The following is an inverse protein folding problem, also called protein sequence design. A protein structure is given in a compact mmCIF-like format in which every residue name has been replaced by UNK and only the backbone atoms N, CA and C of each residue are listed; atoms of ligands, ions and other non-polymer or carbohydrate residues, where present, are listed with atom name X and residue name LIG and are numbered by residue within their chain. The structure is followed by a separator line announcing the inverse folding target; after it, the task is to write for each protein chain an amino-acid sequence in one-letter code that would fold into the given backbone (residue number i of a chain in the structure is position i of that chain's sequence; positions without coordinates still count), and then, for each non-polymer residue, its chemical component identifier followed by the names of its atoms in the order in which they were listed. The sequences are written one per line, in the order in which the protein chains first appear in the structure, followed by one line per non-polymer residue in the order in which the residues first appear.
data_IF_355436169077
#
_entry.id   IF_355436169077
#
_cell.length_a   1.000
_cell.length_b   1.000
_cell.length_c   1.000
_cell.angle_alpha   90.00
_cell.angle_beta   90.00
_cell.angle_gamma   90.00
#
_symmetry.space_group_name_H-M   'P 1'
#
loop_
_entity.id
_entity.type
_entity.pdbx_description
1 polymer ?
#
# COMPACT_ATOMS: atom_id res chain seq x y z
N UNK A 1 -28.58 -3.41 -19.58
CA UNK A 1 -28.11 -2.20 -19.14
C UNK A 1 -26.39 -2.60 -18.21
N UNK A 2 -25.27 -2.96 -18.72
CA UNK A 2 -24.36 -3.65 -17.86
C UNK A 2 -23.63 -2.17 -17.00
N UNK A 3 -23.53 -2.71 -15.51
CA UNK A 3 -23.53 -2.18 -14.64
C UNK A 3 -21.57 -2.15 -14.92
N UNK A 4 -21.50 -0.96 -14.73
CA UNK A 4 -20.10 -0.42 -15.11
C UNK A 4 -19.37 -1.24 -13.27
N UNK A 5 -18.94 -2.17 -13.29
CA UNK A 5 -18.29 -2.60 -12.09
C UNK A 5 -17.19 -1.27 -11.62
N UNK A 6 -17.28 -0.63 -11.20
CA UNK A 6 -16.22 0.48 -10.49
C UNK A 6 -15.26 -0.45 -10.05
N UNK A 7 -13.61 0.00 -10.73
CA UNK A 7 -12.29 -0.67 -9.96
C UNK A 7 -12.58 -0.53 -8.61
N UNK A 8 -12.90 -1.82 -7.87
CA UNK A 8 -12.66 -1.88 -6.28
C UNK A 8 -11.59 -2.95 -6.29
N UNK A 9 -10.94 -2.00 -5.32
CA UNK A 9 -9.72 -3.03 -4.85
C UNK A 9 -9.62 -3.57 -3.01
N UNK A 10 -9.53 -5.20 -3.10
CA UNK A 10 -9.58 -5.33 -1.92
C UNK A 10 -8.41 -5.87 -1.11
N UNK A 11 -7.65 -5.40 0.09
CA UNK A 11 -6.47 -5.00 0.51
C UNK A 11 -6.27 -5.88 1.43
N UNK A 12 -6.15 -7.15 2.14
CA UNK A 12 -6.13 -7.87 3.60
C UNK A 12 -4.90 -7.17 4.13
N UNK A 13 -5.14 -6.79 5.23
CA UNK A 13 -4.10 -6.44 6.04
C UNK A 13 -3.65 -6.95 7.54
N UNK A 14 -2.34 -7.27 7.72
CA UNK A 14 -1.60 -8.36 8.51
C UNK A 14 -1.11 -7.19 9.45
N UNK A 15 -1.41 -7.37 10.88
CA UNK A 15 -0.29 -7.17 11.78
C UNK A 15 0.74 -8.39 11.78
N UNK A 16 1.64 -8.06 12.21
CA UNK A 16 3.34 -8.89 12.40
C UNK A 16 4.13 -7.90 13.52
N UNK A 17 3.86 -8.41 15.06
CA UNK A 17 4.69 -7.56 15.26
C UNK A 17 4.70 -8.48 16.80
N UNK A 18 6.24 -8.70 17.09
CA UNK A 18 6.50 -9.54 18.24
C UNK A 18 5.00 -10.21 19.34
N UNK A 19 4.90 -8.85 20.02
CA UNK A 19 3.55 -9.30 21.35
C UNK A 19 2.17 -9.76 20.33
N UNK A 20 2.25 -9.80 19.36
CA UNK A 20 1.10 -10.63 18.58
C UNK A 20 1.66 -13.09 18.01
N UNK A 21 2.87 -12.55 18.76
CA UNK A 21 3.26 -14.00 18.91
C UNK A 21 3.27 -14.64 17.00
N UNK A 22 3.05 -13.69 16.06
CA UNK A 22 2.61 -14.64 14.64
C UNK A 22 1.90 -13.54 13.87
N UNK A 23 1.75 -13.31 12.56
CA UNK A 23 1.32 -12.71 11.57
C UNK A 23 -0.32 -13.14 12.02
N UNK A 24 -0.75 -12.10 11.71
CA UNK A 24 -2.50 -12.33 12.46
C UNK A 24 -3.46 -11.30 11.43
N UNK A 25 -4.55 -11.76 11.31
CA UNK A 25 -5.45 -11.10 10.01
C UNK A 25 -6.42 -9.86 10.83
N UNK A 26 -5.53 -8.86 10.38
CA UNK A 26 -6.22 -7.33 11.48
C UNK A 26 -7.39 -6.76 10.51
N UNK A 27 -7.55 -7.48 9.48
CA UNK A 27 -9.00 -6.71 8.42
C UNK A 27 -8.60 -6.67 7.27
N UNK A 28 -9.60 -6.14 6.14
CA UNK A 28 -9.98 -5.65 5.09
C UNK A 28 -10.11 -4.49 4.61
N UNK A 29 -8.65 -3.57 3.81
CA UNK A 29 -9.24 -2.22 3.56
C UNK A 29 -10.14 -2.63 1.85
N UNK A 30 -10.50 -1.57 1.68
CA UNK A 30 -11.29 -1.60 0.25
C UNK A 30 -11.37 -0.20 -0.38
N UNK A 31 -10.66 -0.54 -1.18
CA UNK A 31 -10.38 1.01 -2.21
C UNK A 31 -11.54 1.15 -3.40
N UNK A 32 -12.28 1.77 -3.41
CA UNK A 32 -13.51 2.09 -4.36
C UNK A 32 -12.98 3.10 -5.44
N UNK A 33 -13.07 3.55 -6.37
CA UNK A 33 -12.64 4.57 -7.26
C UNK A 33 -14.96 5.44 -7.37
N UNK A 34 -14.21 6.76 -6.65
CA UNK A 34 -16.17 7.24 -6.58
C UNK A 34 -15.61 8.36 -7.25
N UNK A 35 -16.21 9.25 -8.64
CA UNK A 35 -15.80 10.27 -8.97
C UNK A 35 -14.58 10.42 -9.60
N UNK A 36 -13.79 9.68 -9.97
CA UNK A 36 -12.25 9.70 -10.07
C UNK A 36 -11.27 9.98 -8.73
N UNK A 37 -11.80 9.57 -7.87
CA UNK A 37 -10.57 9.60 -6.63
C UNK A 37 -11.27 8.08 -5.85
N UNK A 38 -10.13 7.70 -5.42
CA UNK A 38 -10.22 6.81 -4.10
C UNK A 38 -11.04 6.73 -3.17
N UNK A 39 -12.07 6.04 -2.71
CA UNK A 39 -12.71 6.34 -1.38
C UNK A 39 -12.18 4.91 -0.69
N UNK A 40 -11.69 4.88 0.75
CA UNK A 40 -10.90 4.24 1.06
C UNK A 40 -12.39 3.76 2.60
N UNK A 41 -12.23 2.51 2.55
CA UNK A 41 -13.04 1.39 3.64
C UNK A 41 -12.28 0.71 4.19
N UNK A 42 -12.48 0.46 5.67
CA UNK A 42 -11.54 -0.59 6.58
C UNK A 42 -12.79 -1.26 7.19
N UNK A 43 -12.65 -2.69 7.47
CA UNK A 43 -12.94 -3.54 8.29
C UNK A 43 -12.13 -4.27 9.12
N UNK A 44 -12.44 -4.10 10.38
CA UNK A 44 -11.60 -5.47 11.21
C UNK A 44 -11.96 -6.65 11.40
N UNK A 45 -11.35 -7.73 11.20
CA UNK A 45 -11.51 -8.93 10.90
C UNK A 45 -12.31 -9.45 12.45
N UNK A 46 -12.98 -10.30 12.66
CA UNK A 46 -13.58 -10.97 13.79
C UNK A 46 -13.12 -11.35 14.93
N UNK A 47 -11.64 -11.93 14.38
CA UNK A 47 -10.27 -12.49 14.52
C UNK A 47 -9.58 -11.26 15.70
N UNK A 48 -9.04 -10.32 15.21
CA UNK A 48 -8.52 -9.34 15.65
C UNK A 48 -9.51 -8.51 16.98
N UNK A 49 -10.65 -8.62 16.64
CA UNK A 49 -11.83 -7.78 17.72
C UNK A 49 -11.87 -8.51 19.11
N UNK A 50 -11.95 -10.29 18.78
CA UNK A 50 -12.04 -10.91 19.67
C UNK A 50 -10.96 -11.29 20.56
N UNK A 51 -9.36 -11.25 19.94
CA UNK A 51 -8.24 -11.43 20.66
C UNK A 51 -8.34 -10.09 21.64
N UNK A 52 -8.95 -9.06 21.33
CA UNK A 52 -8.89 -7.93 22.33
C UNK A 52 -8.11 -6.73 21.99
N UNK A 53 -7.34 -6.85 21.27
CA UNK A 53 -5.89 -5.62 21.10
C UNK A 53 -6.94 -4.51 21.65
N UNK A 54 -6.62 -4.19 22.32
CA UNK A 54 -7.42 -2.73 22.69
C UNK A 54 -6.19 -1.39 22.03
N UNK A 55 -5.06 -1.61 21.22
CA UNK A 55 -4.70 -0.90 20.57
C UNK A 55 -5.46 -0.14 19.61
N UNK A 56 -5.52 0.88 20.02
CA UNK A 56 -6.06 2.21 18.83
C UNK A 56 -4.92 2.69 17.51
N UNK A 57 -4.85 1.78 16.97
CA UNK A 57 -3.83 2.14 15.40
C UNK A 57 -3.87 3.50 15.23
N UNK A 58 -4.99 3.81 14.77
CA UNK A 58 -5.45 4.92 14.00
C UNK A 58 -6.55 5.78 14.90
N UNK A 59 -6.50 7.00 14.42
CA UNK A 59 -7.66 7.89 15.61
C UNK A 59 -8.50 7.69 14.82
N UNK A 60 -8.87 7.56 13.56
CA UNK A 60 -10.13 7.08 12.27
C UNK A 60 -10.78 6.26 12.36
N UNK A 61 -9.90 4.85 13.12
CA UNK A 61 -10.89 3.57 13.47
C UNK A 61 -10.76 2.98 14.77
N UNK A 62 -11.97 3.08 14.91
CA UNK A 62 -12.82 2.50 16.53
C UNK A 62 -12.75 1.21 16.31
N UNK A 63 -12.62 0.47 17.22
CA UNK A 63 -12.33 -1.10 17.46
C UNK A 63 -13.82 -1.73 17.66
N UNK A 64 -14.87 -1.89 16.53
CA UNK A 64 -15.66 -2.34 16.23
C UNK A 64 -16.38 -2.96 14.84
N UNK A 65 -16.86 -3.95 14.52
CA UNK A 65 -17.00 -4.53 13.86
C UNK A 65 -17.93 -4.07 12.48
N UNK A 66 -17.55 -4.20 10.94
CA UNK A 66 -18.24 -3.29 10.11
C UNK A 66 -17.16 -2.27 9.16
N UNK A 67 -17.73 -2.04 7.90
CA UNK A 67 -16.68 -0.75 7.21
C UNK A 67 -16.54 0.40 7.88
N UNK A 68 -15.95 1.10 8.37
CA UNK A 68 -15.46 2.30 8.47
C UNK A 68 -14.44 3.07 7.58
N UNK A 69 -15.41 4.51 7.24
CA UNK A 69 -14.46 5.26 6.16
C UNK A 69 -13.72 6.26 6.87
N UNK A 70 -12.49 6.05 5.78
CA UNK A 70 -11.49 7.43 5.57
C UNK A 70 -12.53 8.86 5.55
N UNK A 71 -11.78 9.81 6.25
CA UNK A 71 -12.51 10.94 6.30
C UNK A 71 -11.91 11.32 4.67
N UNK A 72 -13.21 12.53 4.78
CA UNK A 72 -12.68 13.66 3.41
C UNK A 72 -11.68 13.97 2.97
N UNK A 73 -11.06 14.82 3.93
CA UNK A 73 -10.03 15.63 3.79
C UNK A 73 -8.50 14.80 4.15
N UNK A 74 -8.45 13.40 4.27
CA UNK A 74 -7.65 12.08 3.78
C UNK A 74 -7.88 11.74 2.43
N UNK A 75 -6.76 11.35 2.34
CA UNK A 75 -6.84 10.48 1.13
C UNK A 75 -6.90 8.84 1.12
N UNK A 76 -6.68 8.28 3.02
CA UNK A 76 -6.60 7.19 3.61
C UNK A 76 -6.53 7.40 5.12
N UNK A 77 -6.81 6.42 5.52
CA UNK A 77 -6.70 6.39 6.99
C UNK A 77 -4.46 6.73 7.50
N UNK A 78 -4.32 7.23 8.77
CA UNK A 78 -3.14 7.37 8.53
C UNK A 78 -2.34 6.28 8.62
N UNK A 79 -2.78 5.26 9.66
CA UNK A 79 -2.01 4.19 9.82
C UNK A 79 -1.51 3.23 8.07
N UNK A 80 -2.77 3.72 7.00
CA UNK A 80 -1.93 2.72 5.71
C UNK A 80 -1.12 3.85 5.22
N UNK A 81 -1.08 5.50 5.69
CA UNK A 81 -0.48 6.86 4.79
C UNK A 81 1.12 6.51 5.22
N UNK A 82 1.25 5.83 6.66
CA UNK A 82 2.38 5.53 7.11
C UNK A 82 3.02 4.28 6.71
N UNK A 83 2.23 3.38 6.39
CA UNK A 83 2.90 2.04 5.78
C UNK A 83 2.77 2.47 4.13
N UNK A 84 2.48 3.83 3.06
CA UNK A 84 2.88 3.96 2.15
C UNK A 84 4.31 4.37 1.47
N UNK A 85 4.56 4.84 0.66
CA UNK A 85 5.99 5.16 0.28
C UNK A 85 6.11 6.86 0.55
N UNK A 86 7.33 7.86 0.65
CA UNK A 86 7.76 8.89 0.84
C UNK A 86 7.52 9.14 -0.36
N UNK A 87 7.64 11.11 -0.19
CA UNK A 87 7.63 11.24 -1.68
C UNK A 87 8.86 11.08 -2.64
N UNK A 88 9.76 10.40 -1.98
CA UNK A 88 10.89 9.96 -3.14
C UNK A 88 10.44 8.78 -3.59
N UNK A 89 9.88 7.67 -2.65
CA UNK A 89 9.63 6.43 -3.23
C UNK A 89 8.37 6.62 -4.11
N UNK A 90 7.50 7.23 -3.76
CA UNK A 90 6.16 7.80 -4.92
C UNK A 90 6.83 7.88 -6.56
N UNK A 91 8.01 9.28 -6.71
CA UNK A 91 8.31 9.30 -7.78
C UNK A 91 9.27 8.23 -8.25
N UNK A 92 9.64 7.51 -7.33
CA UNK A 92 10.82 6.40 -8.29
C UNK A 92 9.18 5.10 -9.01
N UNK A 93 8.72 5.27 -8.17
CA UNK A 93 7.00 3.90 -8.80
C UNK A 93 6.59 4.75 -9.39
N UNK A 94 6.17 6.03 -9.97
CA UNK A 94 5.81 7.00 -11.01
C UNK A 94 6.80 6.53 -12.05
N UNK A 95 7.84 6.78 -12.11
CA UNK A 95 9.49 6.45 -12.66
C UNK A 95 9.16 5.38 -13.31
N UNK A 96 8.84 4.12 -12.44
CA UNK A 96 9.25 2.23 -13.05
C UNK A 96 7.77 2.33 -14.22
N UNK A 97 6.61 2.81 -13.81
CA UNK A 97 5.13 2.92 -14.21
C UNK A 97 5.66 3.61 -15.38
N UNK A 98 6.54 4.64 -15.60
CA UNK A 98 6.33 5.04 -17.15
C UNK A 98 7.63 4.05 -17.76
N UNK A 99 8.45 3.86 -17.20
CA UNK A 99 9.67 3.03 -18.07
C UNK A 99 8.77 1.83 -18.67
N UNK A 100 7.69 1.12 -17.51
CA UNK A 100 7.00 -0.35 -18.07
C UNK A 100 6.01 0.34 -19.14
N UNK A 101 5.33 1.29 -19.22
CA UNK A 101 4.50 1.67 -20.17
C UNK A 101 5.13 2.12 -21.41
N UNK A 102 6.34 2.22 -21.50
CA UNK A 102 7.56 2.28 -22.74
C UNK A 102 7.36 0.76 -23.42
N UNK A 103 8.11 -0.09 -22.40
CA UNK A 103 8.23 -1.17 -22.80
C UNK A 103 7.44 -1.71 -23.50
N UNK A 104 5.78 -1.28 -22.62
CA UNK A 104 4.45 -2.59 -23.11
C UNK A 104 4.01 -1.38 -24.24
N UNK A 105 4.37 -0.44 -24.79
CA UNK A 105 3.72 0.48 -25.81
C UNK A 105 2.63 1.01 -25.65
N UNK A 106 2.48 1.54 -24.57
CA UNK A 106 1.12 2.15 -24.17
C UNK A 106 1.58 3.75 -23.20
N UNK A 107 0.43 4.04 -22.92
CA UNK A 107 0.34 5.39 -21.96
C UNK A 107 0.81 4.43 -20.69
N UNK A 108 1.90 5.85 -19.77
CA UNK A 108 1.50 5.32 -18.39
C UNK A 108 0.11 5.33 -17.87
N UNK A 109 0.22 4.61 -16.54
CA UNK A 109 -1.19 5.16 -15.84
C UNK A 109 -0.47 6.07 -14.71
N UNK A 110 -1.73 6.63 -14.05
CA UNK A 110 -1.69 7.36 -12.94
C UNK A 110 -1.86 6.62 -12.31
N UNK A 111 -0.86 6.57 -10.71
CA UNK A 111 -1.03 5.75 -9.81
C UNK A 111 -1.86 6.77 -8.83
N UNK A 112 -2.50 5.80 -7.71
CA UNK A 112 -3.30 6.08 -6.80
C UNK A 112 -2.35 5.55 -5.50
N UNK A 113 -3.61 6.14 -4.84
CA UNK A 113 -3.14 5.45 -3.17
C UNK A 113 -3.18 4.24 -3.12
N UNK A 114 -3.96 3.49 -3.47
CA UNK A 114 -4.24 1.80 -3.28
C UNK A 114 -2.48 1.97 -3.98
N UNK A 115 -2.69 1.81 -5.17
CA UNK A 115 -0.83 1.64 -5.97
C UNK A 115 0.35 1.62 -4.76
N UNK A 116 -0.11 3.30 -4.60
CA UNK A 116 1.14 3.33 -4.04
C UNK A 116 1.96 2.47 -2.79
N UNK A 117 0.33 2.24 -1.99
CA UNK A 117 0.31 1.13 -0.43
C UNK A 117 1.13 -0.12 -0.97
N UNK A 118 0.59 -0.91 -1.94
CA UNK A 118 0.65 -1.96 -2.58
C UNK A 118 1.73 -1.78 -3.55
N UNK A 119 2.63 -0.94 -3.62
CA UNK A 119 3.71 -1.08 -4.37
C UNK A 119 5.02 -1.14 -3.37
N UNK A 120 4.69 -0.97 -2.46
CA UNK A 120 6.35 -1.18 -1.14
C UNK A 120 6.50 -2.43 -0.71
N UNK A 121 7.68 -2.65 -0.86
CA UNK A 121 7.91 -3.99 -0.88
C UNK A 121 8.02 -4.46 0.72
N UNK A 122 7.42 -5.86 0.63
CA UNK A 122 6.61 -6.49 1.78
C UNK A 122 7.83 -6.16 3.03
N UNK A 123 8.96 -6.87 2.68
CA UNK A 123 10.09 -6.78 3.46
C UNK A 123 10.54 -5.29 4.15
N UNK A 124 10.58 -4.00 3.57
CA UNK A 124 10.92 -3.18 3.55
C UNK A 124 10.06 -1.38 4.13
N UNK A 125 8.83 -2.43 4.53
CA UNK A 125 7.21 -1.86 5.16
C UNK A 125 8.05 -1.35 6.40
N UNK A 126 8.01 0.00 6.96
CA UNK A 126 8.11 0.56 8.01
C UNK A 126 6.97 -0.34 9.14
N UNK A 127 7.16 -0.13 10.05
CA UNK A 127 5.62 -0.68 11.03
C UNK A 127 5.34 -1.92 10.61
N UNK A 128 4.43 -2.80 11.75
CA UNK A 128 4.37 -3.62 11.30
C UNK A 128 2.68 -4.55 10.57
N UNK A 129 3.00 -3.95 9.50
CA UNK A 129 1.83 -3.94 8.80
C UNK A 129 2.16 -4.98 7.65
N UNK A 130 1.53 -6.27 7.01
CA UNK A 130 1.18 -6.71 5.82
C UNK A 130 0.50 -6.60 4.74
N UNK A 131 0.85 -6.57 3.74
CA UNK A 131 -1.10 -6.79 2.52
C UNK A 131 -0.66 -7.92 1.73
N UNK A 132 -1.94 -8.19 1.71
CA UNK A 132 -2.07 -9.57 1.08
C UNK A 132 -3.07 -9.24 -0.46
N UNK A 133 -3.55 -9.21 -1.90
CA UNK A 133 -4.63 -9.11 -2.63
C UNK A 133 -5.56 -10.23 -2.49
N UNK A 134 -5.32 -11.50 -1.67
CA UNK A 134 -6.04 -12.62 -1.17
C UNK A 134 -6.22 -13.50 0.06
N UNK A 135 -7.08 -14.00 0.67
CA UNK A 135 -6.54 -14.65 2.01
C UNK A 135 -5.31 -15.66 1.91
N UNK A 136 -5.25 -16.40 0.59
CA UNK A 136 -4.53 -17.62 0.49
C UNK A 136 -3.36 -17.03 -0.46
N UNK A 137 -3.48 -16.10 -0.78
CA UNK A 137 -1.95 -15.22 -1.63
C UNK A 137 -0.91 -15.24 -1.13
N UNK A 138 0.11 -14.32 -1.93
CA UNK A 138 1.72 -14.16 -0.91
C UNK A 138 1.23 -12.58 -0.41
N UNK A 139 1.93 -12.38 0.47
CA UNK A 139 2.56 -11.11 0.54
C UNK A 139 2.70 -10.32 -0.59
N UNK A 140 2.48 -9.23 -0.55
CA UNK A 140 2.80 -8.02 -1.85
C UNK A 140 4.04 -8.10 -1.61
N UNK A 141 4.17 -8.03 -3.11
CA UNK A 141 5.75 -7.34 -3.69
C UNK A 141 7.21 -8.01 -3.16
N UNK A 142 7.35 -9.36 -2.99
CA UNK A 142 8.17 -10.09 -2.59
C UNK A 142 9.31 -10.29 -3.47
N UNK A 143 9.13 -9.67 -4.86
CA UNK A 143 10.27 -9.57 -5.84
C UNK A 143 11.68 -8.42 -5.38
N UNK A 144 12.29 -9.04 -5.45
CA UNK A 144 13.98 -8.59 -4.95
C UNK A 144 14.57 -7.67 -5.87
N UNK A 145 14.66 -8.30 -7.28
CA UNK A 145 14.81 -7.62 -8.92
C UNK A 145 13.81 -5.98 -8.99
N UNK A 146 12.96 -5.97 -8.04
CA UNK A 146 12.22 -4.96 -8.35
C UNK A 146 12.06 -3.89 -7.30
N UNK A 147 12.75 -4.48 -5.94
CA UNK A 147 12.41 -3.26 -4.60
C UNK A 147 13.04 -2.42 -4.46
N UNK A 148 12.50 -0.93 -4.36
CA UNK A 148 13.20 -0.02 -4.03
C UNK A 148 13.62 0.13 -2.91
N UNK A 149 15.04 0.04 -2.32
CA UNK A 149 15.60 0.02 -1.36
C UNK A 149 14.71 0.87 -0.35
N UNK A 150 14.78 0.61 0.92
CA UNK A 150 13.87 1.60 2.27
C UNK A 150 15.36 2.35 2.32
N UNK A 151 16.49 3.13 2.16
CA UNK A 151 17.18 3.74 2.08
C UNK A 151 18.17 2.79 1.21
N UNK A 152 18.26 3.39 -0.19
CA UNK A 152 19.61 3.79 -1.23
C UNK A 152 20.80 4.11 -0.90
N UNK A 153 21.60 3.38 -0.25
CA UNK A 153 22.68 3.47 0.56
C UNK A 153 23.52 5.07 -0.21
N UNK A 154 23.78 5.90 0.59
CA UNK A 154 24.09 7.40 -0.82
C UNK A 154 25.05 7.49 -1.43
N UNK A 155 25.66 6.36 -1.74
CA UNK A 155 26.63 5.74 -2.71
C UNK A 155 25.99 5.35 -3.44
N UNK A 156 24.78 4.34 -3.53
CA UNK A 156 23.67 4.16 -4.88
C UNK A 156 22.85 4.79 -5.40
N UNK A 157 22.86 6.19 -4.41
CA UNK A 157 22.29 7.52 -5.44
C UNK A 157 23.28 7.98 -6.19
N UNK A 158 24.51 8.30 -5.54
CA UNK A 158 25.23 9.00 -6.31
C UNK A 158 25.54 8.01 -7.62
N UNK A 159 25.90 6.73 -7.79
CA UNK A 159 25.74 6.44 -8.68
C UNK A 159 24.78 6.00 -9.62
N UNK A 160 23.07 6.13 -9.25
CA UNK A 160 22.22 6.35 -10.30
C UNK A 160 22.09 8.20 -10.79
N UNK A 161 22.77 9.01 -9.93
CA UNK A 161 22.43 10.43 -10.78
C UNK A 161 23.71 10.71 -11.39
N UNK A 162 24.79 10.09 -11.36
CA UNK A 162 25.79 10.08 -12.25
C UNK A 162 25.63 8.89 -13.53
N UNK A 163 24.72 8.37 -13.53
CA UNK A 163 24.54 7.44 -14.48
C UNK A 163 23.00 8.48 -15.71
N UNK A 164 22.56 9.32 -14.76
CA UNK A 164 21.19 10.38 -15.18
C UNK A 164 22.31 11.49 -15.85
N UNK A 165 23.06 11.90 -15.34
CA UNK A 165 24.13 13.35 -16.10
C UNK A 165 25.10 12.63 -17.51
N UNK A 166 25.23 11.64 -17.42
CA UNK A 166 26.25 10.85 -18.43
C UNK A 166 25.29 10.49 -20.08
N UNK A 167 23.83 10.61 -20.28
CA UNK A 167 22.89 10.73 -20.99
C UNK A 167 21.96 11.51 -21.48
N UNK A 168 22.20 12.68 -21.33
CA UNK A 168 22.41 13.82 -22.20
C UNK A 168 23.42 14.60 -23.45
#
# INVERSE_FOLDING_TARGET
MAKQSGHSKEIWVYADWVELGGTTLMGTLKAELVRGREVFSFAYSKEWLEKGSELLLDPDLRLYGGPQYSREDKPNFGLFLDSSPDRWGRVLMERREALKARQENRKPRTLMESDYLMGVFDRYRMGGLRFKLSEDGPFLDNNDAMAAPPMASLRTLEAASLQLENKD
#
